data_IF_403976482055
#
_entry.id   IF_403976482055
#
_cell.length_a   1.000
_cell.length_b   1.000
_cell.length_c   1.000
_cell.angle_alpha   90.00
_cell.angle_beta   90.00
_cell.angle_gamma   90.00
#
_symmetry.space_group_name_H-M   'P 1'
#
loop_
_entity.id
_entity.type
_entity.pdbx_description
1 polymer ?
#
# COMPACT_ATOMS: atom_id res chain seq x y z
N UNK A 1 62.64 38.96 -31.54
CA UNK A 1 62.12 37.68 -30.95
C UNK A 1 61.56 37.95 -30.07
N UNK A 2 60.28 37.01 -30.45
CA UNK A 2 59.99 35.19 -30.42
C UNK A 2 60.01 35.19 -28.05
N UNK A 3 58.89 34.38 -28.02
CA UNK A 3 57.43 33.87 -28.07
C UNK A 3 56.73 33.68 -27.06
N UNK A 4 55.42 34.62 -26.32
CA UNK A 4 54.39 33.93 -27.11
C UNK A 4 54.50 32.79 -25.91
N UNK A 5 53.20 32.64 -25.11
CA UNK A 5 52.49 31.24 -24.33
C UNK A 5 51.17 31.92 -23.89
N UNK A 6 50.10 31.47 -24.51
CA UNK A 6 49.37 32.12 -24.37
C UNK A 6 48.61 29.90 -23.35
N UNK A 7 47.14 30.37 -23.09
CA UNK A 7 46.43 28.89 -23.12
C UNK A 7 46.80 28.22 -21.48
N UNK A 8 46.15 27.86 -20.53
CA UNK A 8 45.13 27.65 -20.77
C UNK A 8 44.11 27.96 -19.59
N UNK A 9 42.93 28.40 -19.79
CA UNK A 9 41.63 28.52 -19.16
C UNK A 9 40.55 26.99 -19.03
N UNK A 10 40.44 26.39 -17.68
CA UNK A 10 39.11 25.64 -17.75
C UNK A 10 38.99 25.21 -16.53
N UNK A 11 37.74 26.04 -16.49
CA UNK A 11 37.11 25.93 -14.87
C UNK A 11 36.34 24.50 -14.96
N UNK A 12 37.01 23.62 -14.16
CA UNK A 12 36.83 22.70 -13.74
C UNK A 12 35.10 22.62 -12.97
N UNK A 13 33.89 22.64 -13.91
CA UNK A 13 32.66 22.27 -13.56
C UNK A 13 32.35 21.53 -12.55
N UNK A 14 31.53 22.56 -11.37
CA UNK A 14 30.85 20.97 -10.47
C UNK A 14 30.16 20.36 -11.11
N UNK A 15 30.37 19.02 -11.53
CA UNK A 15 29.17 17.87 -12.25
C UNK A 15 29.17 16.90 -11.26
N UNK A 16 29.88 16.95 -10.42
CA UNK A 16 29.47 15.56 -9.92
C UNK A 16 28.34 14.88 -8.41
N UNK A 17 27.40 16.12 -8.32
CA UNK A 17 26.67 16.46 -7.52
C UNK A 17 24.98 15.52 -8.44
N UNK A 18 24.82 15.67 -9.74
CA UNK A 18 23.79 15.16 -10.07
C UNK A 18 24.07 14.09 -10.50
N UNK A 19 25.26 13.12 -10.81
CA UNK A 19 25.22 11.77 -11.24
C UNK A 19 25.07 11.14 -10.04
N UNK A 20 25.72 11.43 -9.07
CA UNK A 20 25.61 10.11 -7.63
C UNK A 20 23.96 10.14 -6.75
N UNK A 21 23.22 11.18 -7.67
CA UNK A 21 22.07 11.08 -6.83
C UNK A 21 20.41 10.76 -8.17
N UNK A 22 21.20 10.98 -9.63
CA UNK A 22 20.70 9.90 -10.20
C UNK A 22 21.36 8.59 -10.02
N UNK A 23 22.31 7.76 -10.33
CA UNK A 23 22.27 6.62 -10.03
C UNK A 23 21.52 5.66 -8.71
N UNK A 24 21.86 7.08 -7.62
CA UNK A 24 20.74 6.43 -6.37
C UNK A 24 19.42 5.97 -6.63
N UNK A 25 18.91 6.84 -7.62
CA UNK A 25 17.31 6.96 -7.94
C UNK A 25 17.64 5.28 -9.01
N UNK A 26 18.07 5.37 -9.59
CA UNK A 26 18.20 3.97 -10.25
C UNK A 26 18.19 2.28 -9.55
N UNK A 27 18.98 2.65 -8.37
CA UNK A 27 19.46 1.38 -7.73
C UNK A 27 18.00 1.06 -6.72
N UNK A 28 17.50 2.60 -6.49
CA UNK A 28 16.21 2.46 -5.81
C UNK A 28 14.90 1.63 -6.45
N UNK A 29 14.84 2.47 -7.85
CA UNK A 29 13.80 1.98 -8.48
C UNK A 29 14.33 0.84 -9.11
N UNK A 30 15.02 0.28 -9.17
CA UNK A 30 15.76 -1.50 -9.49
C UNK A 30 14.81 -2.41 -8.21
N UNK A 31 15.55 -2.10 -7.09
CA UNK A 31 14.79 -2.45 -5.62
C UNK A 31 13.68 -2.55 -6.00
N UNK A 32 12.69 -1.63 -5.87
CA UNK A 32 11.44 -1.49 -5.94
C UNK A 32 10.64 -2.60 -7.72
N UNK A 33 11.47 -2.83 -8.43
CA UNK A 33 11.30 -3.45 -9.44
C UNK A 33 11.08 -4.89 -9.33
N UNK A 34 12.12 -4.85 -8.34
CA UNK A 34 12.50 -6.48 -7.95
C UNK A 34 11.71 -7.00 -7.13
N UNK A 35 11.14 -6.48 -5.97
CA UNK A 35 10.08 -6.45 -4.81
C UNK A 35 8.59 -6.51 -5.42
N UNK A 36 8.53 -6.17 -6.96
CA UNK A 36 7.21 -6.14 -7.59
C UNK A 36 7.12 -7.06 -7.98
N UNK A 37 8.25 -7.54 -8.77
CA UNK A 37 8.46 -8.90 -9.33
C UNK A 37 8.38 -10.02 -8.84
N UNK A 38 9.17 -10.21 -7.40
CA UNK A 38 9.08 -10.90 -6.70
C UNK A 38 7.40 -10.96 -5.53
N UNK A 39 6.52 -10.43 -5.67
CA UNK A 39 5.55 -10.52 -5.27
C UNK A 39 4.85 -10.67 -6.29
N UNK A 40 4.64 -10.06 -7.64
CA UNK A 40 4.10 -10.69 -8.95
C UNK A 40 4.04 -12.12 -8.83
N UNK A 41 4.74 -13.14 -8.80
CA UNK A 41 5.77 -14.26 -8.73
C UNK A 41 5.72 -15.09 -7.94
N UNK A 42 5.14 -14.81 -6.77
CA UNK A 42 4.92 -15.77 -5.24
C UNK A 42 3.61 -15.46 -5.18
N UNK A 43 3.24 -16.99 -5.12
CA UNK A 43 1.85 -17.48 -4.60
C UNK A 43 1.34 -17.55 -3.19
N UNK A 44 0.16 -16.75 -2.65
CA UNK A 44 -0.31 -16.63 -1.51
C UNK A 44 -0.07 -17.84 -0.47
N UNK A 45 -0.30 -19.49 -1.47
CA UNK A 45 -0.27 -20.91 -0.63
C UNK A 45 0.64 -21.22 0.08
N UNK A 46 2.13 -20.69 -0.47
CA UNK A 46 3.30 -21.33 -0.40
C UNK A 46 4.30 -20.54 1.00
N UNK A 47 4.09 -20.88 2.34
CA UNK A 47 4.80 -20.61 3.09
C UNK A 47 6.01 -20.09 2.99
N UNK A 48 6.39 -20.80 2.05
CA UNK A 48 7.98 -19.78 1.57
C UNK A 48 7.25 -18.35 0.93
N UNK A 49 6.87 -18.47 0.13
CA UNK A 49 6.58 -17.54 -0.79
C UNK A 49 5.87 -16.20 0.27
N UNK A 50 4.68 -16.62 0.65
CA UNK A 50 4.57 -15.72 1.96
C UNK A 50 5.87 -14.70 2.82
N UNK A 51 6.78 -15.40 3.22
CA UNK A 51 7.58 -15.03 3.55
C UNK A 51 8.17 -13.61 2.67
N UNK A 52 8.44 -14.28 1.41
CA UNK A 52 8.83 -13.14 0.56
C UNK A 52 7.56 -12.14 0.67
N UNK A 53 6.20 -12.05 0.62
CA UNK A 53 5.55 -11.39 0.17
C UNK A 53 5.45 -10.39 1.55
N UNK A 54 5.78 -10.84 2.72
CA UNK A 54 5.55 -9.92 3.35
C UNK A 54 6.84 -9.02 3.73
N UNK A 55 8.02 -9.88 3.34
CA UNK A 55 9.24 -8.72 3.07
C UNK A 55 9.11 -7.26 2.30
N UNK A 56 8.63 -8.19 1.45
CA UNK A 56 8.45 -7.12 -0.46
C UNK A 56 7.34 -6.74 0.04
N UNK A 57 6.17 -6.37 0.75
CA UNK A 57 5.61 -4.95 1.20
C UNK A 57 5.82 -4.52 2.62
N UNK A 58 6.85 -4.82 3.44
CA UNK A 58 7.23 -4.17 4.32
C UNK A 58 8.55 -3.21 3.70
N UNK A 59 9.00 -3.84 2.64
CA UNK A 59 10.08 -2.59 1.69
C UNK A 59 9.55 -1.54 1.36
N UNK A 60 8.46 -2.26 0.38
CA UNK A 60 7.64 -0.87 0.10
C UNK A 60 6.95 0.03 0.97
N UNK A 61 6.10 -0.26 2.07
CA UNK A 61 5.68 0.37 3.23
C UNK A 61 6.48 1.52 3.77
N UNK A 62 8.12 1.17 3.60
CA UNK A 62 8.63 1.77 4.17
C UNK A 62 9.20 2.79 3.16
N UNK A 63 9.10 2.53 2.23
CA UNK A 63 9.44 3.33 1.02
C UNK A 63 8.86 4.38 0.59
N UNK A 64 7.40 3.95 0.93
CA UNK A 64 6.12 4.72 0.94
C UNK A 64 5.81 5.90 2.03
N UNK A 65 6.38 5.69 3.16
CA UNK A 65 6.53 6.48 3.82
C UNK A 65 7.80 7.98 3.19
N UNK A 66 8.70 7.50 1.98
CA UNK A 66 9.04 9.10 1.80
C UNK A 66 8.61 9.34 0.60
N UNK A 67 8.33 10.78 0.72
CA UNK A 67 7.85 11.39 -0.73
C UNK A 67 8.19 10.83 -1.87
N UNK A 68 9.44 11.38 -1.79
CA UNK A 68 10.38 11.06 -3.16
C UNK A 68 9.81 9.25 -3.70
N UNK A 69 9.79 8.40 -3.15
CA UNK A 69 9.69 7.09 -3.57
C UNK A 69 8.19 6.13 -3.74
N UNK A 70 7.57 7.32 -3.41
CA UNK A 70 5.73 6.93 -3.38
C UNK A 70 5.51 7.07 -5.10
N UNK A 71 6.57 7.97 -5.67
CA UNK A 71 5.98 8.32 -7.18
C UNK A 71 6.39 6.94 -7.93
N UNK A 72 7.80 6.55 -7.44
CA UNK A 72 8.88 5.08 -8.11
C UNK A 72 7.95 4.04 -8.14
N UNK A 73 7.33 3.79 -6.25
CA UNK A 73 6.72 2.89 -6.47
C UNK A 73 5.08 2.41 -7.11
N UNK A 74 4.52 3.68 -7.11
CA UNK A 74 3.57 3.23 -8.74
C UNK A 74 3.77 3.15 -9.69
N UNK A 75 4.76 3.95 -10.35
CA UNK A 75 5.26 3.83 -11.74
C UNK A 75 5.94 2.53 -11.73
N UNK A 76 6.21 2.05 -11.12
CA UNK A 76 7.42 0.14 -11.08
C UNK A 76 5.94 -0.60 -11.10
N UNK A 77 4.02 -0.42 -10.87
CA UNK A 77 3.26 -1.01 -10.99
C UNK A 77 2.99 -1.73 -9.56
N UNK A 78 3.45 -1.24 -8.34
CA UNK A 78 3.23 -1.84 -7.04
C UNK A 78 1.64 -2.19 -6.72
N UNK A 79 0.93 -0.97 -7.37
CA UNK A 79 -0.46 -0.87 -7.11
C UNK A 79 -1.53 -2.31 -7.33
N UNK A 80 -1.47 -2.58 -8.48
CA UNK A 80 -2.10 -3.99 -9.12
C UNK A 80 -1.82 -4.79 -8.26
N UNK A 81 -0.32 -5.73 -7.99
CA UNK A 81 0.28 -6.28 -6.74
C UNK A 81 -0.05 -6.38 -5.71
N UNK A 82 0.26 -5.45 -4.91
CA UNK A 82 -0.86 -4.57 -3.45
C UNK A 82 -2.11 -5.51 -3.56
N UNK A 83 -3.10 -4.42 -4.83
CA UNK A 83 -4.40 -5.05 -4.62
C UNK A 83 -4.43 -6.68 -5.08
N UNK A 84 -3.63 -7.38 -5.60
CA UNK A 84 -3.60 -8.95 -5.83
C UNK A 84 -4.01 -9.57 -4.47
N UNK A 85 -2.14 -8.93 -3.85
CA UNK A 85 -2.55 -9.79 -2.33
C UNK A 85 -3.27 -8.89 -1.61
N UNK A 86 -4.30 -8.21 -1.30
CA UNK A 86 -5.83 -8.15 -0.74
C UNK A 86 -6.73 -8.58 -0.82
N UNK A 87 -6.59 -9.23 -2.46
CA UNK A 87 -7.52 -10.51 -2.27
C UNK A 87 -7.37 -11.64 -1.78
N UNK A 88 -8.17 -11.40 -0.79
CA UNK A 88 -8.20 -12.88 0.79
C UNK A 88 -8.39 -13.99 0.33
N UNK A 89 -8.02 -15.24 0.60
CA UNK A 89 -8.07 -16.67 0.11
C UNK A 89 -9.31 -16.55 0.63
N UNK A 90 -10.27 -17.04 -0.23
CA UNK A 90 -12.13 -17.51 -0.28
C UNK A 90 -12.22 -18.29 0.58
N UNK A 91 -12.61 -17.61 2.24
CA UNK A 91 -13.12 -18.57 2.84
C UNK A 91 -14.33 -19.68 2.16
N UNK A 92 -13.65 -20.51 1.31
CA UNK A 92 -14.52 -22.40 1.46
C UNK A 92 -15.51 -21.95 2.14
N UNK A 93 -16.48 -22.33 1.85
CA UNK A 93 -18.14 -22.53 3.10
C UNK A 93 -18.05 -23.64 4.22
N UNK A 94 -16.51 -23.80 4.32
CA UNK A 94 -15.98 -24.38 5.61
C UNK A 94 -16.15 -24.05 6.89
N UNK A 95 -17.53 -23.49 7.13
CA UNK A 95 -17.97 -23.63 8.60
C UNK A 95 -17.14 -23.29 9.53
N UNK A 96 -15.47 -24.32 9.55
CA UNK A 96 -14.99 -24.47 10.82
C UNK A 96 -13.57 -23.82 10.64
N UNK A 97 -12.77 -23.09 9.41
CA UNK A 97 -11.93 -22.50 9.43
C UNK A 97 -11.66 -21.16 9.56
N UNK A 98 -11.82 -21.27 11.35
CA UNK A 98 -11.10 -20.08 11.61
C UNK A 98 -9.90 -19.65 11.02
N UNK A 99 -10.03 -18.07 10.25
CA UNK A 99 -8.59 -17.33 9.62
C UNK A 99 -7.38 -17.75 10.35
N UNK A 100 -6.61 -18.00 9.84
CA UNK A 100 -5.33 -18.29 10.61
C UNK A 100 -4.81 -17.24 10.74
N UNK A 101 -4.17 -16.76 11.81
CA UNK A 101 -3.68 -15.52 12.00
C UNK A 101 -2.71 -14.83 11.28
N UNK A 102 -1.92 -15.75 10.51
CA UNK A 102 -1.01 -15.53 9.45
C UNK A 102 -1.11 -15.04 8.27
N UNK A 103 -2.63 -15.87 7.51
CA UNK A 103 -3.33 -15.21 6.17
C UNK A 103 -3.37 -13.68 6.39
N UNK A 104 -4.31 -13.28 7.56
CA UNK A 104 -4.45 -11.50 7.66
C UNK A 104 -2.89 -10.78 7.69
N UNK A 105 -1.85 -11.10 7.68
CA UNK A 105 -0.73 -10.48 7.95
C UNK A 105 -1.04 -9.53 6.20
N UNK A 106 -0.84 -10.17 5.47
CA UNK A 106 -0.36 -9.93 3.99
C UNK A 106 -1.52 -9.16 3.62
N UNK A 107 -3.00 -8.71 4.17
CA UNK A 107 -3.87 -7.86 3.89
C UNK A 107 -3.62 -6.88 4.52
N UNK A 108 -3.57 -6.83 6.37
CA UNK A 108 -3.31 -5.76 6.61
C UNK A 108 -2.18 -5.00 6.32
N UNK A 109 -0.70 -5.75 5.57
CA UNK A 109 -0.04 -4.83 5.26
C UNK A 109 0.02 -4.14 3.89
N UNK A 110 -0.71 -4.92 2.93
CA UNK A 110 -1.78 -4.22 1.79
C UNK A 110 -2.41 -3.19 1.93
N UNK A 111 -2.88 -3.75 2.79
CA UNK A 111 -4.02 -2.20 2.79
C UNK A 111 -3.32 -1.22 3.61
N UNK A 112 -2.47 -1.19 4.43
CA UNK A 112 -1.59 -0.24 5.01
C UNK A 112 -0.87 0.49 4.06
N UNK A 113 -0.33 -0.41 3.13
CA UNK A 113 0.73 0.65 2.01
C UNK A 113 -0.38 1.43 1.00
N UNK A 114 -1.14 1.08 0.47
CA UNK A 114 -2.12 1.18 0.02
C UNK A 114 -2.65 2.99 0.70
N UNK A 115 -3.05 2.67 1.87
CA UNK A 115 -3.40 3.80 2.39
C UNK A 115 -2.28 5.06 2.69
N UNK A 116 -1.51 3.98 2.22
CA UNK A 116 -0.25 5.66 2.88
C UNK A 116 -0.09 6.06 0.84
N UNK A 117 -0.07 5.44 -0.23
CA UNK A 117 -0.05 5.85 -1.37
C UNK A 117 -1.09 6.83 -1.69
N UNK A 118 -2.27 6.56 -1.21
CA UNK A 118 -3.57 7.05 -1.01
C UNK A 118 -3.68 8.45 -0.47
N UNK A 119 -2.70 8.59 0.58
CA UNK A 119 -2.62 10.12 1.02
C UNK A 119 -2.17 11.17 -0.11
N UNK A 120 -1.19 10.83 -0.96
CA UNK A 120 -1.35 11.80 -2.28
C UNK A 120 -2.95 11.64 -3.45
N UNK A 121 -3.59 12.30 -3.57
CA UNK A 121 -4.50 12.92 -4.02
C UNK A 121 -4.54 12.22 -5.66
N UNK A 122 -3.05 12.22 -6.29
CA UNK A 122 -3.27 12.11 -7.56
C UNK A 122 -2.77 10.37 -8.02
N UNK A 123 -2.68 9.67 -6.65
CA UNK A 123 -2.64 8.18 -6.55
C UNK A 123 -4.45 7.50 -6.63
N UNK A 124 -5.13 8.34 -5.89
CA UNK A 124 -6.00 7.82 -5.07
C UNK A 124 -7.32 7.08 -6.00
N UNK A 125 -7.21 7.84 -7.71
CA UNK A 125 -8.17 7.31 -8.26
C UNK A 125 -7.30 5.57 -8.80
N UNK A 126 -5.85 5.83 -9.17
CA UNK A 126 -5.42 4.42 -10.07
C UNK A 126 -5.47 3.59 -8.66
N UNK A 127 -5.45 3.95 -7.76
CA UNK A 127 -5.22 2.61 -6.63
C UNK A 127 -7.03 2.07 -6.67
N UNK A 128 -8.27 2.75 -6.87
CA UNK A 128 -9.96 2.75 -6.91
C UNK A 128 -9.44 1.84 -8.18
N UNK A 129 -9.27 2.04 -9.39
CA UNK A 129 -9.26 1.76 -10.78
C UNK A 129 -8.77 0.20 -11.04
N UNK A 130 -7.71 0.45 -9.89
CA UNK A 130 -7.06 -1.49 -9.88
C UNK A 130 -7.91 -2.12 -9.39
N UNK A 131 -9.35 -1.72 -8.71
CA UNK A 131 -10.30 -2.52 -7.81
C UNK A 131 -9.56 -2.79 -6.71
N UNK A 132 -8.64 -2.12 -5.88
CA UNK A 132 -8.66 -2.02 -4.43
C UNK A 132 -10.03 -1.98 -3.38
N UNK A 133 -11.22 -1.63 -3.77
CA UNK A 133 -12.03 -0.72 -2.92
C UNK A 133 -13.15 -1.72 -2.64
N UNK A 134 -13.63 -2.71 -3.67
CA UNK A 134 -14.37 -3.87 -2.96
C UNK A 134 -13.69 -5.11 -2.12
N UNK A 135 -12.32 -4.79 -2.53
CA UNK A 135 -11.40 -5.84 -1.30
C UNK A 135 -11.41 -4.63 -0.27
N UNK A 136 -11.13 -4.00 -0.06
CA UNK A 136 -10.57 -2.86 1.21
C UNK A 136 -12.20 -3.42 1.99
N UNK A 137 -13.29 -3.35 1.05
CA UNK A 137 -14.88 -3.39 2.05
C UNK A 137 -15.25 -4.67 2.43
N UNK A 138 -14.70 -5.77 1.27
CA UNK A 138 -15.04 -7.04 1.43
C UNK A 138 -14.00 -7.10 3.44
N UNK A 139 -13.11 -6.77 3.78
CA UNK A 139 -11.82 -6.82 4.60
C UNK A 139 -12.51 -6.29 5.71
N UNK A 140 -13.77 -5.05 5.74
CA UNK A 140 -14.24 -4.87 6.46
C UNK A 140 -15.40 -5.74 7.36
N UNK A 141 -16.20 -6.18 5.86
CA UNK A 141 -17.38 -7.22 6.49
C UNK A 141 -17.11 -8.58 7.44
N UNK A 142 -15.31 -8.82 6.66
CA UNK A 142 -14.96 -10.07 7.62
C UNK A 142 -15.26 -9.86 9.22
N UNK A 143 -15.49 -9.18 9.70
CA UNK A 143 -15.90 -9.03 11.71
C UNK A 143 -17.26 -9.33 11.57
N UNK A 144 -18.15 -8.82 10.76
CA UNK A 144 -19.69 -9.48 10.62
C UNK A 144 -19.74 -10.92 10.76
N UNK A 145 -18.90 -11.54 10.20
CA UNK A 145 -18.32 -12.66 9.90
C UNK A 145 -18.07 -13.97 10.70
N UNK A 146 -17.05 -13.32 11.84
CA UNK A 146 -15.96 -13.57 12.61
C UNK A 146 -16.14 -13.18 14.40
N UNK A 147 -16.02 -14.19 15.40
CA UNK A 147 -16.31 -13.99 16.59
C UNK A 147 -14.92 -12.76 17.10
N UNK A 148 -15.41 -12.03 18.06
CA UNK A 148 -14.35 -10.82 18.49
C UNK A 148 -13.07 -10.57 18.42
N UNK A 149 -12.48 -11.94 18.86
CA UNK A 149 -10.59 -12.27 19.27
C UNK A 149 -9.76 -12.55 19.02
N UNK A 150 -9.71 -12.25 17.53
CA UNK A 150 -8.34 -12.32 16.85
C UNK A 150 -7.36 -10.94 17.04
N UNK A 151 -6.82 -10.42 17.38
CA UNK A 151 -6.06 -9.54 17.29
C UNK A 151 -5.66 -8.97 16.02
N UNK A 152 -5.02 -9.78 15.16
CA UNK A 152 -4.89 -9.88 14.01
C UNK A 152 -6.25 -9.23 12.96
N UNK A 153 -6.81 -9.65 13.17
CA UNK A 153 -8.10 -9.20 12.58
C UNK A 153 -8.56 -7.67 12.74
N UNK A 154 -8.38 -7.10 14.07
CA UNK A 154 -8.54 -5.76 14.24
C UNK A 154 -7.32 -4.68 13.88
N UNK A 155 -6.30 -5.81 13.79
CA UNK A 155 -5.06 -5.40 12.63
C UNK A 155 -5.45 -4.83 11.53
N UNK A 156 -6.18 -5.33 10.62
CA UNK A 156 -6.23 -5.87 8.94
C UNK A 156 -7.66 -4.94 8.72
N UNK A 157 -8.80 -4.83 9.77
CA UNK A 157 -9.64 -4.04 9.97
C UNK A 157 -9.46 -2.82 9.92
N UNK A 158 -8.11 -2.27 10.79
CA UNK A 158 -7.59 -0.99 11.19
C UNK A 158 -7.15 -0.27 9.72
N UNK A 159 -6.64 -1.23 9.00
CA UNK A 159 -5.63 -0.76 7.97
C UNK A 159 -6.28 -0.54 6.88
N UNK A 160 -7.58 -1.31 6.65
CA UNK A 160 -8.71 -1.31 5.75
C UNK A 160 -9.34 0.14 5.86
N UNK A 161 -10.05 0.10 6.76
CA UNK A 161 -10.81 1.67 6.81
C UNK A 161 -10.13 2.58 7.22
N UNK A 162 -8.38 2.90 7.74
CA UNK A 162 -7.40 3.83 7.36
C UNK A 162 -6.85 3.87 5.85
N UNK A 163 -6.79 2.92 5.39
CA UNK A 163 -6.94 3.09 3.52
C UNK A 163 -8.14 3.30 2.90
N UNK A 164 -9.45 3.24 3.56
CA UNK A 164 -10.66 4.15 2.87
C UNK A 164 -10.84 5.28 2.98
N UNK A 165 -10.56 5.64 4.13
CA UNK A 165 -10.29 6.93 5.03
C UNK A 165 -9.17 8.14 3.75
N UNK A 166 -7.89 7.38 3.88
CA UNK A 166 -7.09 7.67 2.41
C UNK A 166 -7.58 8.23 1.32
N UNK A 167 -8.07 7.23 0.64
CA UNK A 167 -8.75 7.36 -0.80
C UNK A 167 -10.08 8.40 -0.76
N UNK A 168 -10.57 8.54 0.54
CA UNK A 168 -11.84 8.98 0.40
C UNK A 168 -11.39 10.76 0.77
N UNK A 169 -10.00 10.94 1.26
CA UNK A 169 -9.80 12.40 1.57
C UNK A 169 -10.12 13.14 0.35
N UNK A 170 -10.43 14.70 0.60
CA UNK A 170 -11.21 15.28 -0.70
C UNK A 170 -11.94 14.71 -1.69
N UNK A 171 -11.83 13.39 -1.56
CA UNK A 171 -12.18 13.29 -2.89
C UNK A 171 -13.55 12.46 -3.10
N UNK A 172 -14.73 13.72 -3.69
CA UNK A 172 -15.89 13.41 -3.86
C UNK A 172 -16.42 12.16 -5.14
N UNK A 173 -16.00 12.10 -5.70
CA UNK A 173 -16.03 10.92 -6.75
C UNK A 173 -15.75 9.12 -6.31
N UNK A 174 -14.83 9.28 -5.34
CA UNK A 174 -14.26 7.80 -4.29
C UNK A 174 -14.82 7.92 -3.25
N UNK A 175 -15.61 9.24 -2.57
CA UNK A 175 -16.76 9.14 -1.17
C UNK A 175 -18.33 8.37 -2.27
N UNK A 176 -18.06 8.79 -3.33
CA UNK A 176 -19.21 8.03 -4.02
C UNK A 176 -19.66 6.92 -4.46
N UNK A 177 -18.21 6.34 -4.96
CA UNK A 177 -18.05 4.98 -5.00
C UNK A 177 -17.83 4.04 -4.09
N UNK A 178 -16.84 4.56 -2.84
CA UNK A 178 -17.21 3.53 -1.25
C UNK A 178 -18.71 3.58 -1.23
N UNK A 179 -19.20 4.97 -1.08
CA UNK A 179 -21.10 4.44 -0.82
C UNK A 179 -21.91 3.47 -2.20
N UNK A 180 -21.45 3.97 -2.86
CA UNK A 180 -21.82 2.42 -3.83
C UNK A 180 -21.50 1.31 -3.78
N UNK A 181 -20.31 0.69 -3.64
CA UNK A 181 -19.47 -0.45 -3.04
C UNK A 181 -19.98 -0.95 -1.67
N UNK A 182 -20.87 -0.39 -1.21
CA UNK A 182 -21.72 -0.69 0.34
C UNK A 182 -20.53 -0.65 1.26
N UNK A 183 -19.53 0.27 1.29
CA UNK A 183 -18.56 0.27 2.35
C UNK A 183 -18.79 0.94 3.68
N UNK A 184 -19.93 1.94 3.62
CA UNK A 184 -20.69 3.07 4.42
C UNK A 184 -21.35 1.73 6.03
N UNK A 185 -22.26 0.88 5.77
CA UNK A 185 -22.26 -0.08 6.34
C UNK A 185 -21.30 -0.86 7.79
N UNK A 186 -20.30 -1.49 7.03
CA UNK A 186 -19.08 -1.68 7.92
C UNK A 186 -18.50 -0.77 8.68
N UNK A 187 -18.49 0.30 7.99
CA UNK A 187 -17.56 1.77 8.90
C UNK A 187 -18.25 2.17 10.13
N UNK A 188 -19.83 2.29 9.84
CA UNK A 188 -20.35 2.52 10.79
C UNK A 188 -20.77 1.33 12.29
N UNK A 189 -20.46 0.26 11.60
CA UNK A 189 -20.38 -1.20 12.84
C UNK A 189 -19.42 -0.86 13.01
N UNK A 190 -17.87 -0.32 12.64
CA UNK A 190 -16.88 -0.37 13.24
C UNK A 190 -16.53 0.71 14.22
N UNK A 191 -17.91 1.57 14.19
CA UNK A 191 -17.75 2.80 15.79
C UNK A 191 -18.10 2.08 17.13
N UNK A 192 -18.98 1.57 16.76
CA UNK A 192 -19.15 0.31 18.15
C UNK A 192 -18.25 -0.86 18.48
N UNK A 193 -17.40 -0.46 17.86
CA UNK A 193 -16.02 -1.80 18.01
C UNK A 193 -14.93 -1.25 19.45
N UNK A 194 -14.84 -2.42 20.38
CA UNK A 194 -14.05 -2.46 21.39
C UNK A 194 -12.96 -1.91 21.15
N UNK A 195 -12.17 -2.11 20.49
CA UNK A 195 -10.59 -1.22 20.06
C UNK A 195 -10.62 -0.06 19.54
N UNK A 196 -10.17 0.89 20.47
CA UNK A 196 -10.19 2.68 19.83
C UNK A 196 -9.75 3.01 18.94
N UNK A 197 -8.64 2.48 18.40
CA UNK A 197 -7.69 2.55 17.00
C UNK A 197 -8.93 1.89 16.06
N UNK A 198 -9.43 1.13 15.61
CA UNK A 198 -10.62 1.07 14.55
C UNK A 198 -11.49 1.91 14.72
N UNK A 199 -12.17 1.98 15.85
CA UNK A 199 -13.23 3.26 15.76
C UNK A 199 -12.58 4.47 15.53
N UNK A 200 -11.38 4.83 15.76
CA UNK A 200 -10.95 6.18 15.15
C UNK A 200 -10.76 6.36 13.54
N UNK A 201 -10.19 4.57 13.37
CA UNK A 201 -9.97 4.74 11.89
C UNK A 201 -10.92 4.59 10.71
N UNK A 202 -12.51 4.33 11.45
CA UNK A 202 -13.81 4.04 10.84
C UNK A 202 -14.65 5.61 10.55
N UNK A 203 -14.26 6.14 12.30
CA UNK A 203 -14.54 7.93 12.22
C UNK A 203 -13.67 8.71 11.78
N UNK A 204 -12.50 8.08 11.17
CA UNK A 204 -11.71 9.30 10.31
C UNK A 204 -12.37 8.95 8.57
N UNK A 205 -12.68 7.52 8.47
CA UNK A 205 -13.23 7.07 7.11
C UNK A 205 -14.45 8.06 6.99
N UNK A 206 -15.14 8.01 7.33
CA UNK A 206 -16.71 8.50 7.96
C UNK A 206 -16.75 10.34 7.93
N UNK A 207 -15.66 10.84 7.88
CA UNK A 207 -15.80 11.99 7.59
C UNK A 207 -15.93 13.02 6.10
#
# INVERSE_FOLDING_TARGET
LKRKSESAFAADSGRNNGESLSDSLMDLRQLIINEVHVLGSADSYSEEDRLKIEVAIDVLSALAKSDSAVTLIVDCGAVPVLVKHLRAPSCGDDEERSPRPYELEIEKRSAFTLGLLAMKPEYQQLIVDSGALPHLVNLLKRRSSCPPCSRAVNGVIRGAANAIGSLARENSRIKSAIRVAGGIPPLLDLLEFDDPMVQKSAAGALR
#
